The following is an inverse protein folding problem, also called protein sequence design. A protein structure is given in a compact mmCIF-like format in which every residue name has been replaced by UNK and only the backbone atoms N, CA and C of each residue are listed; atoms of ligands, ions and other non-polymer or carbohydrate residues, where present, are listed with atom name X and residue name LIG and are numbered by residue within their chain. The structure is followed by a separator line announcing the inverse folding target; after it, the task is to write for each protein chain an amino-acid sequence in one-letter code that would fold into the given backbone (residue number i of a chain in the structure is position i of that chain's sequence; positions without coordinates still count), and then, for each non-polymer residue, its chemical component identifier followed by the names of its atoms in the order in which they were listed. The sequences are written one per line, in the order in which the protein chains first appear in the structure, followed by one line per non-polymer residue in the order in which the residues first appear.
data_IF_392218674254
#
_entry.id   IF_392218674254
#
_cell.length_a   1.000
_cell.length_b   1.000
_cell.length_c   1.000
_cell.angle_alpha   90.00
_cell.angle_beta   90.00
_cell.angle_gamma   90.00
#
_symmetry.space_group_name_H-M   'P 1'
#
loop_
_entity.id
_entity.type
_entity.pdbx_description
1 polymer ?
#
# COMPACT_ATOMS: atom_id res chain seq x y z
N UNK A 1 0.55 7.03 -30.72
CA UNK A 1 -0.44 7.28 -29.46
C UNK A 1 0.15 6.95 -28.60
N UNK A 2 1.26 6.85 -27.87
CA UNK A 2 1.97 6.05 -26.06
C UNK A 2 2.04 7.12 -25.16
N UNK A 3 0.93 7.75 -25.34
CA UNK A 3 0.99 9.16 -24.05
C UNK A 3 0.57 8.24 -22.53
N UNK A 4 -0.55 7.65 -23.00
CA UNK A 4 -1.17 7.04 -21.72
C UNK A 4 -1.01 6.34 -20.83
N UNK A 5 0.15 5.50 -21.14
CA UNK A 5 1.17 4.49 -20.46
C UNK A 5 2.49 5.41 -19.38
N UNK A 6 2.71 6.03 -19.57
CA UNK A 6 3.81 7.15 -19.18
C UNK A 6 3.94 7.87 -18.23
N UNK A 7 2.42 8.66 -18.79
CA UNK A 7 1.43 9.56 -17.52
C UNK A 7 1.32 8.60 -16.37
N UNK A 8 0.94 7.25 -16.56
CA UNK A 8 -0.06 6.73 -15.40
C UNK A 8 1.24 5.87 -14.84
N UNK A 9 2.36 5.65 -15.18
CA UNK A 9 3.88 5.48 -14.24
C UNK A 9 4.01 6.70 -13.39
N UNK A 10 4.42 7.82 -14.13
CA UNK A 10 4.56 8.73 -13.49
C UNK A 10 3.57 9.24 -12.38
N UNK A 11 2.45 9.24 -12.51
CA UNK A 11 1.34 9.25 -11.55
C UNK A 11 1.36 8.26 -10.14
N UNK A 12 1.84 7.41 -10.51
CA UNK A 12 2.50 5.90 -9.34
C UNK A 12 3.55 6.59 -8.75
N UNK A 13 4.74 6.60 -9.47
CA UNK A 13 6.23 7.39 -8.75
C UNK A 13 5.56 7.92 -7.67
N UNK A 14 4.91 9.02 -8.19
CA UNK A 14 4.59 10.58 -7.17
C UNK A 14 3.72 10.00 -5.87
N UNK A 15 3.09 9.28 -6.49
CA UNK A 15 1.87 8.30 -5.25
C UNK A 15 2.70 7.73 -3.81
N UNK A 16 3.70 6.90 -4.08
CA UNK A 16 4.83 5.74 -3.42
C UNK A 16 5.68 6.91 -3.09
N UNK A 17 6.10 7.58 -3.57
CA UNK A 17 7.40 9.38 -2.75
C UNK A 17 6.29 9.84 -2.00
N UNK A 18 5.38 10.50 -2.10
CA UNK A 18 4.17 10.86 -1.17
C UNK A 18 4.05 10.08 0.33
N UNK A 19 4.03 8.43 -0.24
CA UNK A 19 3.43 7.27 0.74
C UNK A 19 4.84 7.65 1.73
N UNK A 20 6.15 7.09 1.18
CA UNK A 20 7.32 7.73 1.68
C UNK A 20 7.69 9.05 2.27
N UNK A 21 7.71 10.13 2.27
CA UNK A 21 7.03 11.38 2.48
C UNK A 21 6.28 11.51 3.88
N UNK A 22 5.13 10.88 3.71
CA UNK A 22 4.60 10.80 5.29
C UNK A 22 4.70 9.61 6.43
N UNK A 23 4.96 8.58 5.73
CA UNK A 23 5.93 7.52 6.47
C UNK A 23 6.80 8.06 7.16
N UNK A 24 7.68 9.03 6.83
CA UNK A 24 8.81 9.34 7.90
C UNK A 24 8.04 10.33 8.89
N UNK A 25 6.74 11.42 8.36
CA UNK A 25 6.46 12.15 9.68
C UNK A 25 5.32 11.35 10.30
N UNK A 26 4.70 10.55 10.14
CA UNK A 26 4.30 9.95 10.56
C UNK A 26 3.95 8.26 11.56
N UNK A 27 4.78 8.17 10.77
CA UNK A 27 5.33 6.32 11.38
C UNK A 27 6.64 6.19 12.02
N UNK A 28 6.93 6.26 13.14
CA UNK A 28 8.24 6.36 13.92
C UNK A 28 8.92 5.07 13.79
N UNK A 29 7.97 3.82 13.59
CA UNK A 29 9.01 2.42 13.45
C UNK A 29 8.88 2.47 12.18
N UNK A 30 8.24 3.13 10.79
CA UNK A 30 9.16 2.97 9.56
C UNK A 30 10.49 3.91 9.50
N UNK A 31 10.29 5.30 10.66
CA UNK A 31 11.45 5.72 10.56
C UNK A 31 13.05 4.86 10.83
N UNK A 32 12.62 4.56 12.33
CA UNK A 32 13.85 3.92 12.90
C UNK A 32 14.48 2.79 12.13
N UNK A 33 13.53 2.20 11.53
CA UNK A 33 13.97 0.97 10.60
C UNK A 33 14.21 1.68 9.54
N UNK A 34 13.84 2.38 9.10
CA UNK A 34 14.77 3.25 7.19
C UNK A 34 15.98 3.78 7.77
N UNK A 35 16.31 4.67 8.76
CA UNK A 35 17.71 4.84 9.34
C UNK A 35 18.51 4.02 10.28
N UNK A 36 18.00 2.61 10.30
CA UNK A 36 18.89 1.50 10.81
C UNK A 36 19.49 1.01 9.38
N UNK A 37 19.19 1.60 8.48
CA UNK A 37 19.78 0.94 6.73
C UNK A 37 20.58 1.99 6.39
N UNK A 38 20.94 2.99 7.16
CA UNK A 38 21.94 4.01 6.86
C UNK A 38 22.79 4.01 7.64
N UNK A 39 23.83 5.14 7.09
CA UNK A 39 24.98 5.29 7.62
C UNK A 39 24.45 5.95 9.17
N UNK A 40 23.52 6.72 9.47
CA UNK A 40 22.93 7.48 10.39
C UNK A 40 22.20 6.75 11.41
N UNK A 41 21.75 5.18 11.52
CA UNK A 41 21.23 4.20 12.52
C UNK A 41 21.76 4.59 14.32
N UNK A 42 22.86 5.02 14.50
CA UNK A 42 22.86 5.72 15.95
C UNK A 42 23.11 7.08 15.85
N UNK A 43 22.57 8.19 15.36
CA UNK A 43 22.68 9.24 15.23
C UNK A 43 21.53 9.82 15.92
N UNK A 44 20.62 8.49 16.02
CA UNK A 44 19.14 9.38 17.02
C UNK A 44 18.34 10.35 16.28
N UNK A 45 18.44 10.61 14.65
CA UNK A 45 17.60 11.04 13.79
C UNK A 45 16.53 11.75 14.49
N UNK A 46 15.88 12.71 14.66
CA UNK A 46 14.49 12.97 15.25
C UNK A 46 13.98 14.12 13.86
N UNK A 47 12.85 13.43 12.89
CA UNK A 47 12.12 13.86 12.14
C UNK A 47 12.10 15.69 12.19
N UNK A 48 11.88 16.33 10.58
CA UNK A 48 12.24 17.99 11.23
C UNK A 48 11.12 17.98 10.09
N UNK A 49 11.59 17.78 8.77
CA UNK A 49 10.33 18.14 7.43
C UNK A 49 11.12 17.35 6.46
N UNK A 50 10.33 17.47 5.04
CA UNK A 50 10.60 16.61 4.64
C UNK A 50 9.42 17.08 2.77
N UNK A 51 9.62 16.70 1.27
CA UNK A 51 9.00 16.70 0.73
C UNK A 51 9.45 16.14 -0.97
N UNK A 52 8.29 15.63 -1.10
CA UNK A 52 8.43 14.76 -2.52
C UNK A 52 7.71 15.65 -3.59
N UNK A 53 8.06 17.05 -4.07
CA UNK A 53 7.38 17.59 -5.05
C UNK A 53 9.01 18.21 -5.76
N UNK A 54 9.33 17.11 -5.82
CA UNK A 54 10.56 16.97 -6.55
C UNK A 54 11.69 18.02 -6.54
N UNK A 55 11.90 18.19 -5.11
CA UNK A 55 13.15 19.35 -5.53
C UNK A 55 14.22 19.56 -6.04
N UNK A 56 14.49 21.13 -7.00
CA UNK A 56 14.95 20.86 -7.97
C UNK A 56 15.89 22.12 -8.11
N UNK A 57 17.31 22.33 -8.73
CA UNK A 57 18.14 22.86 -8.62
C UNK A 57 19.37 23.10 -10.10
N UNK A 58 19.56 24.27 -10.20
CA UNK A 58 21.30 23.80 -11.06
C UNK A 58 22.13 23.94 -10.27
N UNK A 59 22.85 22.90 -10.44
CA UNK A 59 24.28 22.56 -9.61
C UNK A 59 25.80 22.39 -10.39
N UNK A 60 26.75 22.31 -10.31
CA UNK A 60 28.45 22.17 -10.97
C UNK A 60 28.59 20.86 -10.67
N UNK A 61 28.35 20.13 -12.08
CA UNK A 61 29.02 18.64 -12.27
C UNK A 61 30.24 18.45 -12.72
N UNK A 62 31.08 17.83 -12.19
CA UNK A 62 32.66 17.78 -13.05
C UNK A 62 32.15 16.19 -13.94
N UNK A 63 32.30 16.78 -15.17
CA UNK A 63 32.59 15.46 -16.20
C UNK A 63 34.04 15.45 -16.70
N UNK A 64 33.93 14.82 -17.69
CA UNK A 64 35.35 14.57 -18.60
C UNK A 64 35.31 15.21 -20.05
N UNK A 65 35.53 15.99 -20.33
CA UNK A 65 35.66 16.45 -21.78
C UNK A 65 36.09 15.14 -22.60
N UNK A 66 35.29 15.08 -23.33
CA UNK A 66 35.93 13.91 -24.38
C UNK A 66 36.70 13.77 -25.19
N UNK A 67 37.12 15.40 -25.88
CA UNK A 67 38.04 15.64 -26.98
C UNK A 67 39.20 16.23 -26.22
N UNK A 68 39.03 16.35 -24.71
CA UNK A 68 40.42 17.00 -24.07
C UNK A 68 41.03 15.16 -23.32
N UNK A 69 40.51 14.63 -22.46
CA UNK A 69 40.36 13.82 -21.86
C UNK A 69 40.54 14.54 -20.00
N UNK A 70 40.36 16.09 -20.02
CA UNK A 70 40.22 16.70 -18.87
C UNK A 70 39.02 16.91 -18.27
N UNK A 71 38.98 17.17 -16.85
CA UNK A 71 37.39 17.41 -16.26
C UNK A 71 37.13 19.14 -16.74
N UNK A 72 36.42 19.03 -16.87
CA UNK A 72 35.54 20.09 -16.69
C UNK A 72 34.35 20.09 -16.07
N UNK A 73 33.86 21.39 -15.56
CA UNK A 73 32.43 21.57 -14.81
C UNK A 73 31.44 22.20 -15.39
N UNK A 74 30.55 21.22 -15.21
CA UNK A 74 28.90 21.62 -16.36
C UNK A 74 28.25 22.19 -15.15
N UNK A 75 27.17 23.10 -15.70
CA UNK A 75 26.08 23.41 -14.66
C UNK A 75 24.85 22.18 -15.15
N UNK A 76 24.65 21.55 -14.61
CA UNK A 76 23.64 20.37 -14.95
C UNK A 76 22.10 20.52 -14.26
N UNK A 77 20.79 20.71 -14.64
CA UNK A 77 19.93 20.75 -14.00
C UNK A 77 19.54 19.12 -14.04
N UNK A 78 19.28 19.17 -11.99
CA UNK A 78 18.19 17.51 -11.81
C UNK A 78 17.59 17.96 -10.48
N UNK A 79 16.87 16.78 -10.64
CA UNK A 79 15.37 16.67 -8.97
C UNK A 79 16.00 15.42 -8.37
N UNK A 80 15.82 15.54 -7.05
CA UNK A 80 15.63 14.64 -5.80
C UNK A 80 13.83 14.46 -5.94
N UNK A 81 13.59 12.94 -5.93
CA UNK A 81 12.38 12.78 -5.94
C UNK A 81 12.00 12.95 -4.53
N UNK A 82 12.37 12.73 -3.15
CA UNK A 82 12.10 12.28 -1.99
C UNK A 82 13.27 13.23 -0.86
N UNK A 83 12.82 14.28 -0.49
CA UNK A 83 14.28 14.82 0.71
C UNK A 83 13.67 14.72 1.74
N UNK A 84 14.49 14.38 2.98
CA UNK A 84 13.86 13.88 3.89
C UNK A 84 15.51 14.76 5.21
N UNK A 85 14.92 15.60 6.11
CA UNK A 85 15.91 16.20 6.94
C UNK A 85 15.22 15.75 8.35
N UNK A 86 16.51 15.27 9.07
CA UNK A 86 16.44 14.77 10.50
C UNK A 86 16.95 15.80 11.31
N UNK A 87 17.40 15.84 12.24
CA UNK A 87 17.69 16.66 13.61
C UNK A 87 18.43 15.58 14.38
N UNK A 88 19.50 15.62 14.68
CA UNK A 88 20.70 14.89 15.41
C UNK A 88 21.35 15.73 16.97
N UNK A 89 21.26 15.16 17.83
CA UNK A 89 21.70 15.53 19.22
C UNK A 89 23.44 16.12 18.36
N UNK A 90 24.06 17.53 18.97
CA UNK A 90 25.31 17.67 18.69
C UNK A 90 26.24 17.60 17.69
N UNK A 91 25.84 17.16 16.37
CA UNK A 91 26.13 17.06 15.32
C UNK A 91 25.75 17.87 13.99
N UNK A 92 24.50 18.39 14.22
CA UNK A 92 23.87 19.57 12.97
C UNK A 92 22.64 18.61 12.56
N UNK A 93 22.16 19.24 11.69
CA UNK A 93 21.08 18.56 10.87
C UNK A 93 21.84 17.29 9.52
N UNK A 94 20.86 15.99 9.23
CA UNK A 94 21.38 15.65 8.29
C UNK A 94 20.17 15.08 7.05
N UNK A 95 20.33 15.07 6.11
CA UNK A 95 19.52 14.60 5.30
C UNK A 95 19.54 13.05 4.45
N UNK A 96 18.31 12.80 3.52
CA UNK A 96 18.21 11.51 2.82
C UNK A 96 17.71 12.48 1.82
N UNK A 97 18.85 12.16 0.72
CA UNK A 97 18.21 12.38 -0.82
C UNK A 97 17.83 10.93 -1.59
N UNK A 98 16.44 10.52 -1.39
CA UNK A 98 15.93 9.44 -1.64
C UNK A 98 15.36 9.45 -3.33
N UNK A 99 16.26 8.75 -4.20
CA UNK A 99 15.73 8.50 -5.67
C UNK A 99 14.62 7.48 -5.74
N UNK A 100 13.48 6.85 -5.97
CA UNK A 100 13.17 6.09 -6.12
C UNK A 100 12.75 5.51 -7.70
N UNK A 101 12.51 4.64 -7.81
CA UNK A 101 12.31 3.88 -9.14
C UNK A 101 11.41 2.53 -9.53
N UNK A 102 10.28 2.57 -9.74
CA UNK A 102 9.73 1.13 -10.26
C UNK A 102 10.08 0.25 -11.25
N UNK A 103 9.77 -0.73 -11.06
CA UNK A 103 10.31 -1.95 -11.94
C UNK A 103 10.80 -1.94 -13.47
N UNK A 104 10.07 -1.47 -13.66
CA UNK A 104 9.91 -1.23 -15.29
C UNK A 104 10.61 0.33 -15.87
N UNK A 105 11.19 1.12 -14.66
CA UNK A 105 11.90 2.46 -15.00
C UNK A 105 12.93 1.83 -15.38
N UNK A 106 14.07 3.09 -15.35
CA UNK A 106 15.36 3.40 -15.92
C UNK A 106 15.91 4.19 -15.49
N UNK A 107 17.09 4.48 -15.20
CA UNK A 107 17.75 5.41 -15.17
C UNK A 107 18.70 6.62 -16.40
N UNK A 108 18.28 7.85 -16.20
CA UNK A 108 18.53 9.00 -17.17
C UNK A 108 20.02 8.97 -16.91
N UNK A 109 20.85 9.03 -18.29
CA UNK A 109 22.89 8.83 -18.08
C UNK A 109 22.71 9.67 -17.57
N UNK A 110 23.84 9.08 -16.72
CA UNK A 110 24.40 10.18 -15.29
C UNK A 110 23.53 10.19 -14.07
N UNK A 111 22.47 10.16 -13.80
CA UNK A 111 21.44 9.91 -13.15
C UNK A 111 22.06 9.88 -11.42
N UNK A 112 22.32 8.52 -11.54
CA UNK A 112 23.37 8.60 -9.93
C UNK A 112 24.13 9.39 -9.75
N UNK A 113 25.05 9.69 -10.55
CA UNK A 113 26.10 10.89 -10.09
C UNK A 113 25.98 11.97 -10.44
N UNK A 114 24.71 12.63 -10.66
CA UNK A 114 24.49 13.78 -10.72
C UNK A 114 23.67 14.10 -8.90
N UNK A 115 23.24 12.66 -8.37
CA UNK A 115 22.51 13.20 -6.63
C UNK A 115 23.49 13.66 -5.89
N UNK A 116 24.99 13.09 -6.15
CA UNK A 116 26.16 13.23 -5.18
C UNK A 116 26.37 14.46 -5.45
N UNK A 117 26.78 15.24 -6.67
CA UNK A 117 27.14 16.52 -6.97
C UNK A 117 25.87 17.87 -6.50
N UNK A 118 24.59 17.01 -6.49
CA UNK A 118 23.45 17.93 -5.92
C UNK A 118 23.37 18.47 -4.75
N UNK A 119 23.54 17.24 -4.08
CA UNK A 119 23.18 17.15 -2.36
C UNK A 119 24.70 17.69 -2.10
N UNK A 120 25.90 17.63 -2.23
CA UNK A 120 27.24 18.55 -2.01
C UNK A 120 26.88 19.83 -2.16
N UNK A 121 26.40 19.91 -3.25
CA UNK A 121 26.07 21.67 -3.46
C UNK A 121 25.21 22.53 -2.43
N UNK A 122 24.21 21.26 -2.25
CA UNK A 122 23.35 21.94 -0.55
C UNK A 122 23.25 21.58 0.18
N UNK A 123 24.75 21.56 1.00
CA UNK A 123 24.75 21.67 1.91
C UNK A 123 25.17 22.92 2.64
N UNK A 124 24.27 23.09 3.72
CA UNK A 124 24.40 24.26 4.21
C UNK A 124 23.16 25.11 3.93
N UNK A 125 22.40 25.22 3.34
CA UNK A 125 21.67 25.95 2.37
C UNK A 125 20.36 25.85 2.98
N UNK A 126 19.86 26.77 3.57
CA UNK A 126 18.66 27.22 4.54
C UNK A 126 17.44 26.67 3.65
N UNK A 127 17.41 26.53 2.56
CA UNK A 127 16.27 26.32 1.32
C UNK A 127 15.89 24.87 1.42
N UNK A 128 17.03 24.47 1.89
CA UNK A 128 16.89 22.50 1.84
C UNK A 128 17.47 22.41 2.84
N UNK A 129 17.03 22.77 4.16
CA UNK A 129 16.76 22.71 5.39
C UNK A 129 18.43 22.59 6.14
N UNK A 130 19.47 23.19 5.79
CA UNK A 130 20.76 23.19 6.38
C UNK A 130 21.27 22.42 6.91
N UNK A 131 21.48 21.00 6.33
CA UNK A 131 21.86 19.94 6.79
C UNK A 131 23.64 19.76 6.53
N UNK A 132 24.35 19.32 7.30
CA UNK A 132 25.84 19.43 7.16
C UNK A 132 26.13 17.80 6.66
N UNK A 133 25.20 17.13 6.67
CA UNK A 133 25.57 16.09 6.15
C UNK A 133 24.71 15.31 5.91
N UNK A 134 24.85 13.70 4.82
CA UNK A 134 24.53 13.29 3.96
C UNK A 134 24.15 12.03 3.44
N UNK A 135 23.00 11.18 2.74
CA UNK A 135 23.34 10.18 2.25
C UNK A 135 22.22 9.97 0.97
N UNK A 136 23.07 9.61 -0.01
CA UNK A 136 21.98 9.11 -1.16
C UNK A 136 21.24 7.92 -1.29
N UNK A 137 20.12 7.41 -1.23
CA UNK A 137 19.38 6.53 -1.09
C UNK A 137 18.71 5.91 -2.32
N UNK A 138 18.95 4.72 -2.74
CA UNK A 138 18.15 4.25 -4.11
C UNK A 138 16.90 4.05 -3.52
N UNK A 139 15.63 3.68 -3.51
CA UNK A 139 14.74 2.62 -3.21
C UNK A 139 14.05 2.45 -4.35
N UNK A 140 14.22 0.92 -4.94
CA UNK A 140 13.60 0.15 -6.02
C UNK A 140 13.20 -1.10 -5.78
N UNK A 141 12.48 -2.17 -6.49
CA UNK A 141 12.58 -3.35 -6.68
C UNK A 141 13.76 -3.98 -6.90
N UNK A 142 14.06 -5.58 -6.20
CA UNK A 142 15.19 -5.98 -5.94
C UNK A 142 15.23 -6.39 -7.88
N UNK A 143 14.11 -6.60 -8.42
CA UNK A 143 14.44 -6.62 -10.22
C UNK A 143 15.21 -5.20 -10.96
N UNK A 144 14.71 -4.10 -10.34
CA UNK A 144 15.13 -3.03 -10.81
C UNK A 144 16.81 -2.94 -10.46
N UNK A 145 16.62 -3.07 -9.32
CA UNK A 145 18.23 -3.18 -8.83
C UNK A 145 19.48 -3.95 -9.11
N UNK A 146 18.56 -5.32 -9.17
CA UNK A 146 19.65 -6.25 -10.31
C UNK A 146 19.74 -6.25 -11.77
N UNK A 147 19.08 -5.40 -12.41
CA UNK A 147 19.10 -4.80 -14.10
C UNK A 147 19.92 -3.77 -14.25
N UNK A 148 20.18 -3.25 -12.96
CA UNK A 148 20.76 -1.95 -13.42
C UNK A 148 21.98 -1.67 -11.91
N UNK A 149 22.14 -2.52 -11.77
CA UNK A 149 23.00 -2.73 -10.48
C UNK A 149 24.62 -1.69 -10.38
N UNK A 150 25.22 -2.08 -11.65
CA UNK A 150 26.14 -0.78 -11.50
C UNK A 150 26.01 0.73 -11.46
N UNK A 151 24.62 1.03 -11.85
CA UNK A 151 24.12 2.03 -11.64
C UNK A 151 23.98 2.63 -9.78
N UNK A 152 22.98 1.86 -9.75
CA UNK A 152 22.30 1.48 -8.27
C UNK A 152 23.54 1.38 -7.03
N UNK A 153 24.59 0.98 -7.21
CA UNK A 153 25.70 0.97 -6.54
C UNK A 153 26.57 2.54 -5.99
N UNK A 154 26.07 3.14 -6.82
CA UNK A 154 26.71 4.60 -7.05
C UNK A 154 25.83 5.19 -5.83
N UNK A 155 24.87 4.68 -5.33
CA UNK A 155 24.06 5.66 -4.52
C UNK A 155 24.70 5.11 -2.99
N UNK A 156 24.52 5.19 -2.12
CA UNK A 156 25.03 5.08 -0.38
C UNK A 156 24.61 4.39 -0.24
N UNK A 157 23.53 4.40 -0.03
CA UNK A 157 22.09 3.18 0.42
C UNK A 157 21.56 2.34 -0.67
N UNK A 158 21.06 1.30 -0.42
CA UNK A 158 19.75 0.50 -1.33
C UNK A 158 19.04 0.00 -0.24
N UNK A 159 17.84 0.01 -0.29
CA UNK A 159 16.54 -0.26 -0.20
C UNK A 159 15.84 -1.01 -0.78
N UNK A 160 15.40 -1.88 -0.88
CA UNK A 160 14.58 -2.50 -1.64
C UNK A 160 12.65 -2.02 -1.47
N UNK A 161 11.97 -2.05 -2.50
CA UNK A 161 10.75 -1.74 -2.60
C UNK A 161 9.64 -3.49 -1.57
N UNK A 162 9.92 -4.52 -1.42
CA UNK A 162 9.92 -5.51 -0.96
C UNK A 162 10.12 -5.46 0.38
N UNK A 163 11.48 -4.88 0.85
CA UNK A 163 11.52 -4.24 2.47
C UNK A 163 10.40 -3.41 2.98
N UNK A 164 10.50 -2.46 2.06
CA UNK A 164 10.03 -1.28 2.30
C UNK A 164 8.03 -1.73 2.89
N UNK A 165 7.54 -2.34 1.98
CA UNK A 165 6.40 -3.20 1.90
C UNK A 165 5.85 -3.88 2.93
N UNK A 166 6.66 -4.09 3.96
CA UNK A 166 6.17 -4.89 5.52
C UNK A 166 5.94 -3.71 6.22
N UNK A 167 5.94 -2.33 5.94
CA UNK A 167 5.55 -0.98 6.44
C UNK A 167 4.65 -0.16 5.80
N UNK A 168 4.51 -0.18 4.51
CA UNK A 168 4.10 0.43 3.69
C UNK A 168 3.28 -0.57 2.17
N UNK A 169 2.23 -0.90 3.09
CA UNK A 169 1.59 -1.64 1.55
C UNK A 169 1.50 -1.56 0.53
N UNK A 170 1.58 0.42 -0.05
CA UNK A 170 2.21 0.32 -1.06
C UNK A 170 2.50 -0.25 -2.36
N UNK A 171 3.22 -0.56 -1.62
CA UNK A 171 5.22 -1.03 -2.09
C UNK A 171 5.27 -2.46 -2.42
N UNK A 172 3.98 -3.31 -2.22
CA UNK A 172 3.67 -4.39 -2.54
C UNK A 172 3.76 -5.02 -4.46
N UNK A 173 3.52 -3.97 -4.91
CA UNK A 173 2.71 -4.04 -6.44
C UNK A 173 3.17 -3.39 -7.32
N UNK A 174 4.71 -2.35 -7.29
CA UNK A 174 5.15 -2.07 -8.19
C UNK A 174 5.82 -2.78 -9.17
N UNK A 175 5.26 -3.95 -9.40
CA UNK A 175 6.13 -4.58 -10.53
C UNK A 175 5.45 -5.94 -11.54
N UNK A 176 4.12 -5.20 -11.73
CA UNK A 176 3.50 -5.64 -12.75
C UNK A 176 3.03 -4.66 -13.64
N UNK A 177 3.35 -4.09 -14.75
CA UNK A 177 2.99 -3.82 -15.60
C UNK A 177 2.08 -4.42 -16.41
N UNK A 178 0.90 -4.38 -16.78
CA UNK A 178 -0.21 -4.80 -17.39
C UNK A 178 -1.73 -4.28 -16.54
N UNK A 179 -1.85 -3.56 -17.24
CA UNK A 179 -3.00 -3.49 -17.45
C UNK A 179 -4.55 -3.37 -16.59
N UNK A 180 -4.41 -3.11 -15.48
CA UNK A 180 -5.10 -3.26 -14.53
C UNK A 180 -5.49 -1.67 -13.71
N UNK A 181 -5.78 -0.74 -14.21
CA UNK A 181 -6.39 0.39 -13.16
C UNK A 181 -7.78 -0.25 -12.77
N UNK A 182 -7.75 -1.57 -12.46
CA UNK A 182 -8.96 -1.96 -11.25
C UNK A 182 -7.97 -1.95 -10.17
N UNK A 183 -8.69 -1.47 -8.89
CA UNK A 183 -8.35 -1.74 -7.65
C UNK A 183 -8.27 -2.90 -7.19
N UNK A 184 -6.92 -3.73 -7.31
CA UNK A 184 -6.60 -5.08 -7.21
C UNK A 184 -7.99 -5.61 -6.30
N UNK A 185 -9.31 -6.07 -7.31
CA UNK A 185 -10.16 -6.60 -6.71
C UNK A 185 -10.10 -7.58 -5.19
N UNK A 186 -8.78 -8.45 -5.10
CA UNK A 186 -8.74 -9.49 -3.86
C UNK A 186 -8.40 -8.39 -2.71
N UNK A 187 -7.48 -7.53 -3.50
CA UNK A 187 -7.05 -6.66 -1.82
C UNK A 187 -8.46 -6.04 -1.50
N UNK A 188 -9.30 -5.81 -2.05
CA UNK A 188 -11.16 -4.79 -2.15
C UNK A 188 -11.44 -6.03 -0.88
N UNK A 189 -11.39 -7.08 -1.88
CA UNK A 189 -12.30 -8.30 -1.25
C UNK A 189 -11.52 -8.82 0.44
N UNK A 190 -10.56 -8.78 0.37
CA UNK A 190 -10.09 -8.88 1.57
C UNK A 190 -10.27 -7.90 2.97
N UNK A 191 -10.13 -5.80 2.33
CA UNK A 191 -10.39 -4.97 2.92
C UNK A 191 -11.41 -5.30 3.70
N UNK A 192 -12.52 -5.65 2.98
CA UNK A 192 -14.00 -5.86 2.89
C UNK A 192 -14.44 -6.81 4.44
N UNK A 193 -13.87 -8.36 4.37
CA UNK A 193 -14.11 -9.24 5.07
C UNK A 193 -13.29 -9.02 6.13
N UNK A 194 -11.96 -8.40 6.37
CA UNK A 194 -11.59 -8.32 7.77
C UNK A 194 -12.34 -7.14 8.21
N UNK A 195 -12.88 -6.25 7.76
CA UNK A 195 -13.85 -5.22 8.11
C UNK A 195 -15.05 -6.03 9.07
N UNK A 196 -15.46 -7.03 7.92
CA UNK A 196 -16.40 -7.47 9.06
C UNK A 196 -16.06 -8.24 10.32
N UNK A 197 -14.31 -9.25 10.01
CA UNK A 197 -13.79 -9.59 11.15
C UNK A 197 -13.98 -8.90 12.05
N UNK A 198 -13.38 -7.63 12.28
CA UNK A 198 -13.33 -6.22 12.74
C UNK A 198 -14.74 -5.86 13.51
N UNK A 199 -15.60 -5.93 13.03
CA UNK A 199 -16.91 -5.38 13.98
C UNK A 199 -16.99 -7.38 14.33
N UNK A 200 -17.14 -7.98 14.20
CA UNK A 200 -17.49 -8.92 15.11
C UNK A 200 -16.76 -9.01 16.35
N UNK A 201 -15.33 -9.22 16.07
CA UNK A 201 -14.47 -8.10 17.42
C UNK A 201 -14.67 -7.49 18.34
N UNK A 202 -15.53 -6.53 17.60
CA UNK A 202 -15.57 -4.90 18.19
C UNK A 202 -17.58 -5.05 18.93
N UNK A 203 -18.09 -5.98 19.05
CA UNK A 203 -19.49 -5.91 19.89
C UNK A 203 -21.09 -6.17 19.19
N UNK A 204 -19.94 -6.67 17.51
CA UNK A 204 -20.97 -7.40 16.29
C UNK A 204 -21.07 -8.60 16.04
N UNK A 205 -20.83 -9.46 17.65
CA UNK A 205 -20.36 -10.60 17.47
C UNK A 205 -21.53 -11.80 17.04
N UNK A 206 -22.81 -10.92 16.67
CA UNK A 206 -23.73 -11.93 15.78
C UNK A 206 -23.74 -11.41 14.88
N UNK A 207 -22.92 -10.85 13.97
CA UNK A 207 -22.82 -10.16 12.41
C UNK A 207 -22.65 -11.81 11.55
N UNK A 208 -23.08 -11.77 10.08
CA UNK A 208 -22.69 -12.75 9.70
C UNK A 208 -22.45 -12.25 8.41
N UNK A 209 -21.04 -12.77 7.60
CA UNK A 209 -19.93 -12.45 6.72
C UNK A 209 -20.60 -13.22 5.66
N UNK A 210 -20.97 -12.96 4.44
CA UNK A 210 -21.63 -13.55 3.27
C UNK A 210 -20.94 -13.03 2.08
N UNK A 211 -19.62 -13.77 1.60
CA UNK A 211 -19.03 -13.32 0.14
C UNK A 211 -19.68 -14.79 -0.86
N UNK A 212 -20.25 -13.99 -1.97
CA UNK A 212 -20.65 -15.03 -3.03
C UNK A 212 -20.80 -14.32 -4.39
N UNK A 213 -20.78 -15.21 -5.46
CA UNK A 213 -21.04 -14.88 -6.26
C UNK A 213 -22.00 -14.30 -6.91
N UNK A 214 -22.36 -12.73 -7.83
CA UNK A 214 -23.43 -12.58 -8.18
C UNK A 214 -24.34 -13.12 -9.43
N UNK A 215 -25.32 -12.99 -8.96
CA UNK A 215 -26.60 -13.86 -10.09
C UNK A 215 -25.65 -14.24 -11.64
N UNK A 216 -24.67 -13.14 -12.29
CA UNK A 216 -24.75 -12.80 -13.35
C UNK A 216 -23.38 -13.85 -13.37
N UNK A 217 -22.64 -14.46 -12.42
CA UNK A 217 -21.34 -15.18 -12.41
C UNK A 217 -19.79 -14.16 -12.48
N UNK A 218 -20.62 -12.93 -12.86
CA UNK A 218 -19.23 -11.98 -12.88
C UNK A 218 -18.76 -11.18 -12.39
N UNK A 219 -19.16 -11.53 -11.24
CA UNK A 219 -19.09 -10.27 -9.98
C UNK A 219 -18.91 -11.10 -8.71
N UNK A 220 -17.90 -10.78 -7.68
CA UNK A 220 -17.96 -11.34 -6.60
C UNK A 220 -18.77 -10.07 -5.75
N UNK A 221 -19.59 -10.43 -4.91
CA UNK A 221 -20.01 -9.74 -3.39
C UNK A 221 -19.83 -10.25 -2.23
N UNK A 222 -19.86 -9.12 -1.38
CA UNK A 222 -20.12 -9.62 0.20
C UNK A 222 -21.12 -8.86 0.75
N UNK A 223 -21.83 -9.08 1.51
CA UNK A 223 -23.12 -8.77 2.53
C UNK A 223 -22.90 -9.13 3.65
N UNK A 224 -22.95 -7.54 4.62
CA UNK A 224 -22.87 -8.17 6.26
C UNK A 224 -24.74 -8.01 6.74
N UNK A 225 -24.61 -9.06 7.47
CA UNK A 225 -26.50 -9.36 7.65
C UNK A 225 -26.79 -9.97 9.03
N UNK A 226 -27.77 -9.64 9.62
CA UNK A 226 -27.99 -9.73 10.85
C UNK A 226 -28.94 -11.54 10.53
N UNK A 227 -28.54 -12.51 12.00
CA UNK A 227 -28.34 -14.09 11.46
C UNK A 227 -30.03 -14.37 11.19
N UNK A 228 -30.65 -13.24 11.27
CA UNK A 228 -32.71 -13.96 11.21
C UNK A 228 -33.13 -12.94 10.06
N UNK A 229 -32.04 -11.90 9.64
CA UNK A 229 -32.92 -11.63 8.22
C UNK A 229 -31.82 -11.15 7.38
N UNK A 230 -32.13 -12.33 6.34
CA UNK A 230 -31.52 -12.07 4.90
C UNK A 230 -31.80 -10.46 4.07
N UNK A 231 -32.63 -10.35 4.32
CA UNK A 231 -33.49 -8.86 3.65
C UNK A 231 -32.75 -7.82 3.68
N UNK A 232 -32.56 -7.57 4.99
CA UNK A 232 -31.89 -6.71 5.69
C UNK A 232 -30.35 -6.55 5.51
N UNK A 233 -29.58 -5.93 4.73
CA UNK A 233 -28.00 -5.81 4.64
C UNK A 233 -27.61 -4.63 5.82
N UNK A 234 -26.37 -5.28 7.00
CA UNK A 234 -25.82 -3.75 7.83
C UNK A 234 -25.14 -3.61 6.38
N UNK A 235 -24.68 -4.17 5.52
CA UNK A 235 -23.64 -4.04 4.15
C UNK A 235 -23.58 -4.64 3.47
N UNK A 236 -23.51 -3.70 2.33
CA UNK A 236 -22.82 -4.62 0.62
C UNK A 236 -22.16 -4.13 0.14
N UNK A 237 -21.35 -4.84 -0.54
CA UNK A 237 -20.39 -4.31 -1.70
C UNK A 237 -20.83 -5.57 -3.07
N UNK A 238 -20.10 -4.76 -4.20
CA UNK A 238 -20.53 -5.78 -5.53
C UNK A 238 -19.09 -4.74 -6.24
N UNK A 239 -18.22 -5.90 -6.75
CA UNK A 239 -17.00 -5.43 -7.88
C UNK A 239 -17.70 -5.34 -9.10
N UNK A 240 -18.80 -5.33 -9.55
CA UNK A 240 -19.36 -4.93 -10.69
C UNK A 240 -19.74 -3.34 -10.90
N UNK A 241 -19.83 -2.40 -9.76
CA UNK A 241 -20.45 -1.35 -10.14
C UNK A 241 -18.85 -0.35 -9.76
N UNK A 242 -17.71 -1.09 -8.64
CA UNK A 242 -17.12 -0.01 -7.99
C UNK A 242 -17.46 0.70 -6.55
N UNK A 243 -18.89 0.42 -6.39
CA UNK A 243 -19.86 1.40 -5.92
C UNK A 243 -20.29 0.37 -4.33
N UNK A 244 -20.11 0.24 -3.18
CA UNK A 244 -20.90 0.44 -1.84
C UNK A 244 -22.45 0.35 -2.18
N UNK A 245 -23.05 -0.45 -1.85
CA UNK A 245 -24.14 -0.02 -1.48
C UNK A 245 -24.67 0.13 0.01
N UNK A 246 -25.01 0.94 0.96
CA UNK A 246 -25.24 1.13 2.14
C UNK A 246 -26.40 1.94 1.67
N UNK A 247 -27.73 1.34 2.58
CA UNK A 247 -28.52 2.44 2.56
C UNK A 247 -28.65 3.46 2.97
N UNK A 248 -28.62 4.71 2.70
CA UNK A 248 -28.21 6.02 3.00
C UNK A 248 -27.12 6.87 2.44
N UNK A 249 -27.62 7.97 1.22
CA UNK A 249 -26.87 8.24 0.72
C UNK A 249 -25.37 9.89 1.26
N UNK A 250 -24.59 9.52 0.99
CA UNK A 250 -23.56 8.86 0.05
C UNK A 250 -22.66 7.52 0.18
N UNK A 251 -22.63 7.10 -0.73
CA UNK A 251 -22.07 5.70 -1.18
C UNK A 251 -20.21 5.76 -0.31
N UNK A 252 -20.12 4.93 0.23
CA UNK A 252 -18.89 4.93 0.44
C UNK A 252 -17.89 4.47 -0.61
N UNK A 253 -16.78 5.43 -1.18
CA UNK A 253 -15.86 4.94 -2.38
C UNK A 253 -14.76 3.99 -1.70
N UNK A 254 -14.28 3.08 -1.52
CA UNK A 254 -13.19 1.95 -1.48
C UNK A 254 -12.41 3.18 -2.32
N UNK A 255 -10.80 3.62 -1.39
CA UNK A 255 -9.48 3.88 -1.63
C UNK A 255 -8.94 3.10 -1.61
N UNK A 256 -7.41 2.73 -2.25
CA UNK A 256 -6.42 1.81 -1.95
C UNK A 256 -5.95 2.62 -0.52
N UNK A 257 -6.11 3.56 0.17
CA UNK A 257 -5.79 3.97 1.74
C UNK A 257 -6.28 3.17 2.34
N UNK A 258 -7.89 3.10 2.16
CA UNK A 258 -8.78 2.33 3.30
C UNK A 258 -8.12 0.82 4.30
N UNK A 259 -8.18 1.37 5.41
CA UNK A 259 -7.64 0.67 6.20
C UNK A 259 -9.51 -0.32 6.33
N UNK A 260 -8.97 -1.88 7.11
CA UNK A 260 -9.90 -2.83 7.78
C UNK A 260 -10.53 -2.08 8.91
N UNK A 261 -10.45 -1.65 9.66
CA UNK A 261 -10.78 -0.80 10.71
C UNK A 261 -11.51 0.28 10.49
N UNK A 262 -10.71 1.36 9.78
CA UNK A 262 -11.50 2.36 9.12
C UNK A 262 -13.10 2.15 8.29
N UNK A 263 -13.07 0.85 7.42
CA UNK A 263 -14.03 0.65 6.83
C UNK A 263 -15.27 0.10 8.03
N UNK A 264 -14.40 -0.68 8.98
CA UNK A 264 -15.43 -1.14 9.94
C UNK A 264 -16.58 0.30 10.84
N UNK A 265 -15.88 0.86 11.52
CA UNK A 265 -16.00 2.06 11.48
C UNK A 265 -16.92 2.82 11.11
N UNK A 266 -16.87 2.98 9.73
CA UNK A 266 -17.47 3.79 9.02
C UNK A 266 -19.05 3.05 8.85
N UNK A 267 -18.95 1.58 8.46
CA UNK A 267 -20.03 0.90 8.68
C UNK A 267 -20.80 0.95 9.72
N UNK A 268 -20.24 0.79 10.78
CA UNK A 268 -21.40 0.97 12.24
C UNK A 268 -21.87 2.49 12.44
N UNK A 269 -21.14 3.30 11.67
CA UNK A 269 -21.19 4.95 11.85
C UNK A 269 -22.82 5.14 11.29
N UNK A 270 -22.69 4.04 9.48
CA UNK A 270 -23.93 4.56 9.23
C UNK A 270 -25.02 3.35 8.68
N UNK A 271 -24.32 2.50 9.35
CA UNK A 271 -25.81 1.07 8.97
C UNK A 271 -26.93 1.59 9.29
N UNK A 272 -28.46 1.18 9.09
CA UNK A 272 -29.31 1.42 9.95
C UNK A 272 -29.19 0.81 11.57
N UNK A 273 -29.76 1.87 12.14
CA UNK A 273 -29.43 1.26 13.82
C UNK A 273 -29.90 -0.11 14.41
N UNK A 274 -31.17 -0.32 13.72
CA UNK A 274 -32.20 -1.12 13.99
C UNK A 274 -31.13 -2.22 13.55
N UNK A 275 -31.14 -2.21 12.62
CA UNK A 275 -30.19 -3.46 11.93
C UNK A 275 -29.21 -3.87 12.39
N UNK A 276 -28.32 -3.00 12.66
CA UNK A 276 -26.97 -3.11 13.75
C UNK A 276 -27.07 -3.82 14.80
N UNK A 277 -28.25 -2.95 15.52
CA UNK A 277 -28.88 -3.78 16.79
C UNK A 277 -29.35 -5.21 17.36
N UNK A 278 -29.26 -5.25 15.61
CA UNK A 278 -29.29 -7.08 15.56
C UNK A 278 -28.42 -7.95 15.90
N UNK A 279 -27.20 -7.02 15.49
CA UNK A 279 -25.99 -7.62 15.00
C UNK A 279 -25.27 -7.83 16.68
N UNK A 280 -25.45 -6.75 17.49
CA UNK A 280 -24.73 -6.89 19.13
C UNK A 280 -24.77 -7.66 19.51
N UNK A 281 -23.30 -7.99 20.56
CA UNK A 281 -23.12 -8.93 21.54
C UNK A 281 -22.04 -9.27 21.27
N UNK A 282 -21.30 -10.25 22.02
CA UNK A 282 -20.06 -11.25 22.21
C UNK A 282 -20.50 -12.13 20.77
N UNK A 283 -19.00 -12.31 20.43
CA UNK A 283 -19.35 -13.22 19.45
C UNK A 283 -19.09 -14.87 20.70
N UNK A 284 -19.54 -15.86 20.27
CA UNK A 284 -19.53 -17.29 20.13
C UNK A 284 -18.18 -17.95 20.09
N UNK A 285 -17.74 -18.63 21.38
CA UNK A 285 -16.09 -19.36 20.81
C UNK A 285 -16.16 -20.11 19.51
N UNK A 286 -16.75 -20.58 19.40
CA UNK A 286 -17.06 -20.75 18.00
C UNK A 286 -16.45 -19.96 16.41
N UNK A 287 -17.47 -19.16 16.83
CA UNK A 287 -16.80 -18.08 15.76
C UNK A 287 -15.71 -17.39 16.18
N UNK A 288 -15.39 -17.42 17.16
CA UNK A 288 -13.93 -16.60 17.17
C UNK A 288 -12.98 -17.78 16.48
N UNK A 289 -13.53 -19.19 16.81
CA UNK A 289 -12.31 -19.96 16.49
C UNK A 289 -12.59 -20.03 15.08
N UNK A 290 -13.65 -19.89 14.36
CA UNK A 290 -13.92 -20.03 12.76
C UNK A 290 -13.19 -18.67 12.32
N UNK A 291 -13.43 -17.51 12.88
CA UNK A 291 -12.40 -16.36 12.68
C UNK A 291 -11.10 -16.34 12.32
N UNK A 292 -10.34 -17.25 13.04
CA UNK A 292 -9.25 -17.42 12.96
C UNK A 292 -8.53 -18.09 12.12
N UNK A 293 -9.33 -19.41 11.58
CA UNK A 293 -9.18 -20.05 10.09
C UNK A 293 -9.65 -18.93 9.33
N UNK A 294 -10.77 -17.99 9.20
CA UNK A 294 -11.00 -17.48 7.96
C UNK A 294 -9.84 -16.45 8.29
N UNK A 295 -9.07 -15.76 9.23
CA UNK A 295 -8.00 -14.71 8.91
C UNK A 295 -6.80 -16.06 8.23
N UNK A 296 -6.60 -16.57 8.84
CA UNK A 296 -5.69 -17.22 7.54
C UNK A 296 -5.81 -17.97 6.54
N UNK A 297 -6.89 -18.01 5.71
CA UNK A 297 -6.89 -18.26 4.75
C UNK A 297 -6.76 -16.60 3.87
N UNK A 298 -7.22 -15.82 4.50
CA UNK A 298 -6.85 -14.75 3.84
C UNK A 298 -5.34 -14.28 4.11
N UNK A 299 -4.79 -14.27 5.05
CA UNK A 299 -3.19 -14.28 5.02
C UNK A 299 -2.74 -15.17 3.88
N UNK A 300 -3.42 -16.62 3.49
CA UNK A 300 -2.50 -17.34 2.40
C UNK A 300 -3.01 -16.73 1.07
N UNK A 301 -3.87 -15.69 1.09
CA UNK A 301 -3.96 -14.91 -0.40
C UNK A 301 -5.63 -15.32 -0.62
N UNK A 302 -6.05 -16.53 -0.01
CA UNK A 302 -7.59 -16.31 -0.56
C UNK A 302 -8.84 -15.59 -0.62
N UNK A 303 -10.19 -15.82 -1.07
CA UNK A 303 -11.15 -15.08 -0.92
C UNK A 303 -12.60 -16.19 -0.80
N UNK A 304 -12.92 -16.25 0.14
CA UNK A 304 -14.28 -17.27 -0.08
C UNK A 304 -15.25 -17.00 -1.15
N UNK A 305 -15.95 -18.22 -1.15
CA UNK A 305 -17.20 -17.76 -1.64
C UNK A 305 -17.95 -18.71 -1.44
N UNK A 306 -19.02 -18.27 -0.67
CA UNK A 306 -20.26 -19.49 -0.20
C UNK A 306 -20.79 -19.88 -0.85
N UNK A 307 -21.10 -19.60 -1.96
CA UNK A 307 -21.93 -20.25 -3.16
C UNK A 307 -21.84 -19.80 -4.76
N UNK A 308 -21.80 -20.49 -5.98
CA UNK A 308 -21.36 -20.36 -7.12
C UNK A 308 -23.02 -20.23 -7.46
N UNK A 309 -23.36 -19.82 -8.58
CA UNK A 309 -24.94 -19.75 -9.47
C UNK A 309 -24.87 -21.32 -9.72
N UNK A 310 -23.79 -21.98 -9.57
CA UNK A 310 -23.72 -23.65 -10.76
C UNK A 310 -23.94 -24.53 -9.58
N UNK A 311 -23.67 -24.65 -8.64
CA UNK A 311 -23.95 -25.79 -7.46
C UNK A 311 -24.47 -25.74 -6.30
N UNK A 312 -25.31 -26.79 -6.30
CA UNK A 312 -26.08 -27.05 -4.81
C UNK A 312 -25.29 -26.46 -3.31
N UNK A 313 -26.45 -25.79 -2.71
CA UNK A 313 -25.80 -24.69 -1.87
C UNK A 313 -25.16 -25.49 -0.60
N UNK A 314 -23.88 -25.89 -0.99
CA UNK A 314 -23.13 -26.40 0.50
C UNK A 314 -23.27 -25.86 1.53
N UNK A 315 -24.37 -25.92 2.25
CA UNK A 315 -24.56 -24.61 3.59
C UNK A 315 -23.47 -24.74 4.31
N UNK A 316 -22.60 -26.06 4.03
CA UNK A 316 -21.23 -26.07 5.69
C UNK A 316 -20.23 -25.87 4.95
N UNK A 317 -19.97 -25.73 3.62
CA UNK A 317 -18.41 -25.14 3.12
C UNK A 317 -18.35 -24.47 2.34
N UNK A 318 -17.35 -23.29 2.01
CA UNK A 318 -17.28 -22.03 0.97
C UNK A 318 -15.85 -22.45 0.01
N UNK A 319 -16.23 -22.24 -0.77
CA UNK A 319 -15.03 -22.10 -1.80
C UNK A 319 -13.64 -21.27 -2.00
N UNK A 320 -12.48 -21.63 -1.91
CA UNK A 320 -11.85 -20.40 -1.96
C UNK A 320 -11.26 -20.48 -3.34
N UNK A 321 -11.15 -19.10 -3.66
CA UNK A 321 -10.56 -18.45 -4.42
C UNK A 321 -9.05 -17.87 -4.38
N UNK A 322 -8.27 -18.41 -5.15
CA UNK A 322 -7.15 -18.57 -5.31
C UNK A 322 -5.79 -17.95 -6.33
N UNK A 323 -4.65 -18.08 -6.28
CA UNK A 323 -3.90 -17.83 -7.85
C UNK A 323 -4.03 -19.04 -8.13
N UNK A 324 -3.87 -20.43 -7.80
CA UNK A 324 -3.48 -21.94 -7.67
C UNK A 324 -5.15 -21.97 -8.15
N UNK A 325 -5.31 -22.80 -9.32
CA UNK A 325 -6.17 -23.86 -9.33
C UNK A 325 -6.52 -24.86 -8.83
N UNK A 326 -6.27 -24.81 -7.52
CA UNK A 326 -6.74 -25.69 -6.29
C UNK A 326 -7.93 -24.91 -5.57
N UNK A 327 -8.95 -25.83 -5.53
CA UNK A 327 -10.29 -25.50 -5.34
C UNK A 327 -10.28 -25.85 -3.76
N UNK A 328 -9.53 -25.04 -2.82
CA UNK A 328 -9.43 -25.44 -1.62
C UNK A 328 -10.91 -24.86 -0.67
N UNK A 329 -11.06 -25.59 0.08
CA UNK A 329 -13.04 -25.23 1.03
C UNK A 329 -12.34 -25.07 2.82
N UNK A 330 -13.25 -23.76 3.01
CA UNK A 330 -13.12 -23.69 4.27
C UNK A 330 -14.76 -24.05 4.86
N UNK A 331 -14.63 -23.99 6.11
CA UNK A 331 -16.09 -24.34 7.09
C UNK A 331 -17.00 -23.20 6.88
N UNK A 332 -18.38 -22.92 6.34
CA UNK A 332 -19.06 -22.02 6.89
C UNK A 332 -19.58 -21.22 8.18
N UNK A 333 -19.09 -19.91 8.28
CA UNK A 333 -19.44 -19.08 9.97
C UNK A 333 -20.32 -19.85 10.30
N UNK A 334 -20.28 -20.46 11.76
CA UNK A 334 -21.05 -20.63 12.61
C UNK A 334 -22.13 -20.00 13.01
N UNK A 335 -23.56 -20.85 12.54
CA UNK A 335 -25.17 -20.37 12.75
C UNK A 335 -25.34 -19.44 10.92
N UNK A 336 -24.77 -19.98 10.09
CA UNK A 336 -24.75 -19.67 8.66
C UNK A 336 -26.12 -20.36 8.23
N UNK A 337 -26.98 -19.85 7.67
CA UNK A 337 -28.15 -20.37 6.34
C UNK A 337 -27.97 -19.95 5.71
N UNK A 338 -28.65 -20.56 4.54
CA UNK A 338 -28.84 -20.66 3.22
C UNK A 338 -29.59 -19.34 3.17
N UNK A 339 -29.42 -17.96 2.10
CA UNK A 339 -30.61 -17.15 1.60
C UNK A 339 -31.34 -18.26 1.37
N UNK A 340 -32.50 -17.60 1.04
CA UNK A 340 -34.06 -18.51 0.59
C UNK A 340 -34.60 -17.72 -0.48
#
# INVERSE_FOLDING_TARGET
MNESGEDMAKSNEKRLDKCIEQAFQSNPEFTTWFLSRTGFANDAGVYRWSRSDNPWSTHPQETIDPATGEPVVKYVQSETDILVVFSRPNSGPFALHIENKLENGSFTSGQPERYKSRVTYWLNNPKYGAYVDFETVLIAPHVFFEKHRIDGEKFDRYVSHEDIAKYLPEFRTSGRGTDDDRVNFKIVAQTILRAGIWLIRHGYGRLMILPYAAPSGLYWRCAFHPPECFDEDVYRYTSGTKQMVLRGDPDIVMSSTMTPQALAELIAERAPRDVLALCEGKASQAALDWLQQFEKVLDEGYIPEAFNNDDDPAAERWALLGDDDSVGKMASQPGYRVPS
#
